data_IF_559766246051
#
_entry.id   IF_559766246051
#
_cell.length_a   1.000
_cell.length_b   1.000
_cell.length_c   1.000
_cell.angle_alpha   90.00
_cell.angle_beta   90.00
_cell.angle_gamma   90.00
#
_symmetry.space_group_name_H-M   'P 1'
#
loop_
_entity.id
_entity.type
_entity.pdbx_description
1 polymer ?
#
# COMPACT_ATOMS: atom_id res chain seq x y z
N UNK A 1 -6.44 5.26 -13.13
CA UNK A 1 -5.95 5.12 -14.56
C UNK A 1 -6.74 4.32 -14.76
N UNK A 2 -7.14 3.04 -14.13
CA UNK A 2 -8.17 1.57 -15.03
C UNK A 2 -9.27 1.72 -15.59
N UNK A 3 -9.66 3.21 -14.97
CA UNK A 3 -11.26 3.45 -15.12
C UNK A 3 -11.08 4.29 -16.21
N UNK A 4 -10.36 5.54 -16.22
CA UNK A 4 -9.98 6.15 -17.85
C UNK A 4 -9.80 5.28 -18.87
N UNK A 5 -8.48 3.98 -18.87
CA UNK A 5 -8.64 3.33 -19.68
C UNK A 5 -9.72 2.39 -20.28
N UNK A 6 -10.55 1.75 -19.29
CA UNK A 6 -11.91 1.40 -19.71
C UNK A 6 -12.93 2.27 -20.69
N UNK A 7 -12.96 3.32 -20.16
CA UNK A 7 -13.79 4.20 -20.79
C UNK A 7 -13.35 5.20 -22.24
N UNK A 8 -12.12 5.04 -22.18
CA UNK A 8 -11.33 5.65 -23.63
C UNK A 8 -10.73 4.73 -24.62
N UNK A 9 -10.50 3.73 -23.79
CA UNK A 9 -9.56 2.65 -24.88
C UNK A 9 -8.20 2.58 -25.07
N UNK A 10 -7.83 3.78 -24.32
CA UNK A 10 -6.40 4.54 -24.40
C UNK A 10 -6.06 2.96 -23.29
N UNK A 11 -4.37 2.47 -23.19
CA UNK A 11 -4.58 1.35 -21.96
C UNK A 11 -3.65 2.33 -20.98
N UNK A 12 -3.79 1.87 -19.72
CA UNK A 12 -3.25 1.95 -18.55
C UNK A 12 -2.11 2.68 -18.61
N UNK A 13 -1.03 2.36 -19.14
CA UNK A 13 0.00 2.62 -18.77
C UNK A 13 0.31 4.25 -19.67
N UNK A 14 -0.51 3.75 -20.32
CA UNK A 14 -0.46 5.37 -21.47
C UNK A 14 -0.89 6.79 -20.80
N UNK A 15 -1.93 6.11 -19.94
CA UNK A 15 -2.81 6.96 -19.10
C UNK A 15 -2.36 7.65 -18.20
N UNK A 16 -1.05 6.53 -17.34
CA UNK A 16 -0.68 6.75 -16.63
C UNK A 16 0.94 7.52 -16.54
N UNK A 17 1.59 7.68 -17.97
CA UNK A 17 2.22 8.47 -18.39
C UNK A 17 1.84 9.68 -18.44
N UNK A 18 1.13 9.73 -19.31
CA UNK A 18 0.20 11.04 -19.46
C UNK A 18 0.35 11.93 -18.14
N UNK A 19 -0.45 11.14 -16.86
CA UNK A 19 -0.87 11.57 -15.99
C UNK A 19 0.95 12.21 -15.01
N UNK A 20 1.75 11.41 -15.28
CA UNK A 20 3.04 12.00 -14.99
C UNK A 20 3.61 13.09 -15.71
N UNK A 21 3.31 13.18 -16.79
CA UNK A 21 3.95 14.48 -17.92
C UNK A 21 3.73 15.74 -17.26
N UNK A 22 1.71 15.18 -17.53
CA UNK A 22 1.35 16.72 -16.59
C UNK A 22 1.70 17.03 -14.91
N UNK A 23 2.02 16.35 -14.79
CA UNK A 23 2.45 16.20 -13.17
C UNK A 23 1.15 16.11 -11.76
N UNK A 24 0.60 15.55 -12.67
CA UNK A 24 -0.80 14.94 -11.96
C UNK A 24 -0.28 14.01 -10.91
N UNK A 25 0.04 14.17 -9.59
CA UNK A 25 -0.18 13.04 -8.59
C UNK A 25 -0.76 12.93 -7.15
N UNK A 26 -1.30 12.38 -6.58
CA UNK A 26 -1.87 11.98 -5.30
C UNK A 26 -1.13 12.73 -4.82
N UNK A 27 -2.29 13.54 -3.73
CA UNK A 27 -1.64 14.14 -2.33
C UNK A 27 -2.39 13.23 -1.21
N UNK A 28 -1.46 13.29 -0.08
CA UNK A 28 -1.64 12.63 0.60
C UNK A 28 -2.31 13.22 2.32
N UNK A 29 -3.43 13.10 2.70
CA UNK A 29 -3.63 13.88 3.86
C UNK A 29 -3.68 13.11 5.20
N UNK A 30 -3.65 13.52 6.13
CA UNK A 30 -3.70 13.46 7.06
C UNK A 30 -5.18 13.02 8.01
N UNK A 31 -5.44 12.07 8.67
CA UNK A 31 -6.70 12.11 9.06
C UNK A 31 -7.04 12.71 10.21
N UNK A 32 -7.92 14.43 10.10
CA UNK A 32 -8.20 14.98 11.08
C UNK A 32 -8.95 14.28 12.59
N UNK A 33 -8.77 14.06 13.36
CA UNK A 33 -8.90 13.13 14.71
C UNK A 33 -9.57 14.91 15.49
N UNK A 34 -9.04 16.05 15.44
CA UNK A 34 -9.02 17.13 16.60
C UNK A 34 -10.03 17.70 16.16
N UNK A 35 -11.28 17.70 14.91
CA UNK A 35 -12.43 18.88 14.41
C UNK A 35 -11.59 20.19 13.99
N UNK A 36 -10.21 20.36 13.22
CA UNK A 36 -9.78 21.62 13.03
C UNK A 36 -9.22 22.37 14.44
N UNK A 37 -9.25 21.71 15.55
CA UNK A 37 -8.60 22.76 16.55
C UNK A 37 -7.83 22.47 17.05
N UNK A 38 -6.36 21.40 16.69
CA UNK A 38 -5.16 21.16 17.21
C UNK A 38 -4.90 19.92 16.01
N UNK A 39 -3.75 20.40 15.82
CA UNK A 39 -2.89 19.36 15.12
C UNK A 39 -3.13 17.93 15.17
N UNK A 40 -3.45 17.21 14.05
CA UNK A 40 -4.00 15.71 14.65
C UNK A 40 -2.44 14.89 14.33
N UNK A 41 -2.10 14.36 15.05
CA UNK A 41 -0.71 13.40 14.97
C UNK A 41 -0.78 11.82 14.56
N UNK A 42 -1.95 11.94 14.01
CA UNK A 42 -2.84 10.09 13.89
C UNK A 42 -1.75 10.00 12.44
N UNK A 43 -1.60 8.52 12.86
CA UNK A 43 -0.65 7.56 11.67
C UNK A 43 -1.66 7.19 9.93
N UNK A 44 -2.71 8.03 10.12
CA UNK A 44 -3.42 7.83 9.17
C UNK A 44 -3.50 8.72 8.08
N UNK A 45 -3.09 8.29 6.99
CA UNK A 45 -3.81 9.31 5.83
C UNK A 45 -4.27 8.32 4.67
N UNK A 46 -4.30 9.13 3.86
CA UNK A 46 -5.73 9.14 2.49
C UNK A 46 -5.38 9.88 1.52
N UNK A 47 -5.46 9.44 0.35
CA UNK A 47 -4.88 9.99 -1.24
C UNK A 47 -6.35 11.14 -1.07
N UNK A 48 -6.07 12.10 -2.02
CA UNK A 48 -6.60 13.17 -2.80
C UNK A 48 -6.22 13.55 -3.83
N UNK A 49 -7.20 13.84 -4.96
CA UNK A 49 -6.52 14.56 -6.51
C UNK A 49 -6.79 16.13 -6.23
N UNK A 50 -5.99 16.99 -5.87
CA UNK A 50 -6.58 18.01 -5.79
C UNK A 50 -6.37 18.66 -7.24
N UNK A 51 -7.28 20.22 -7.38
CA UNK A 51 -7.24 20.97 -8.58
C UNK A 51 -6.65 22.00 -8.46
N UNK A 52 -5.66 22.55 -7.54
CA UNK A 52 -5.21 23.80 -7.19
C UNK A 52 -3.99 23.34 -6.89
N UNK A 53 -3.16 24.54 -7.78
CA UNK A 53 -1.28 25.12 -7.77
C UNK A 53 -0.83 24.49 -6.05
N UNK A 54 -1.42 24.02 -5.46
CA UNK A 54 -0.69 24.68 -3.86
C UNK A 54 -0.81 22.79 -3.87
N UNK A 55 0.46 22.42 -3.56
CA UNK A 55 0.37 21.11 -2.82
C UNK A 55 0.01 21.18 -1.29
N UNK A 56 -1.22 20.40 -1.25
CA UNK A 56 -1.29 20.47 0.24
C UNK A 56 -0.85 18.61 1.01
N UNK A 57 -0.30 18.29 0.55
CA UNK A 57 0.65 17.17 0.72
C UNK A 57 1.22 16.90 2.69
N UNK A 58 0.26 16.24 2.94
CA UNK A 58 0.93 16.15 4.35
C UNK A 58 1.96 15.42 4.80
N UNK A 59 2.08 14.93 3.97
CA UNK A 59 3.34 13.09 4.11
C UNK A 59 4.58 13.67 3.90
N UNK A 60 5.49 13.42 4.83
CA UNK A 60 7.05 14.15 4.86
C UNK A 60 7.72 12.61 4.66
N UNK A 61 8.15 12.31 4.17
CA UNK A 61 9.10 10.71 3.94
C UNK A 61 10.10 10.71 4.74
N UNK A 62 10.30 9.91 5.65
CA UNK A 62 11.65 10.04 6.41
C UNK A 62 12.76 9.44 5.99
N UNK A 63 13.91 9.64 6.41
CA UNK A 63 15.39 9.18 5.84
C UNK A 63 15.65 7.70 6.32
N UNK A 64 15.07 6.89 7.21
CA UNK A 64 14.92 5.49 7.65
C UNK A 64 14.58 4.67 6.30
N UNK A 65 15.52 3.28 6.46
CA UNK A 65 14.83 2.47 5.39
C UNK A 65 13.25 2.17 5.84
N UNK A 66 12.57 2.04 5.18
CA UNK A 66 11.12 1.50 4.91
C UNK A 66 10.48 0.28 4.71
N UNK A 67 9.49 -0.44 4.91
CA UNK A 67 9.02 -1.58 5.01
C UNK A 67 7.60 -1.74 4.85
N UNK A 68 6.89 -1.91 3.67
CA UNK A 68 5.82 -1.70 3.02
C UNK A 68 4.91 -2.95 3.36
N UNK A 69 3.31 -3.45 4.24
CA UNK A 69 2.79 -4.13 4.37
C UNK A 69 1.35 -4.12 3.84
N UNK A 70 1.01 -4.85 3.13
CA UNK A 70 -0.04 -4.69 2.67
C UNK A 70 -1.52 -5.89 3.53
N UNK A 71 -2.30 -5.22 3.55
CA UNK A 71 -3.40 -5.77 4.86
C UNK A 71 -4.53 -6.50 3.98
N UNK A 72 -5.25 -7.45 4.40
CA UNK A 72 -6.35 -7.83 3.96
C UNK A 72 -7.28 -7.10 3.01
N UNK A 73 -7.50 -6.16 2.73
CA UNK A 73 -8.47 -5.66 2.23
C UNK A 73 -9.52 -5.63 2.73
N UNK A 74 -10.79 -5.38 1.88
CA UNK A 74 -12.38 -6.16 2.28
C UNK A 74 -12.24 -7.32 3.20
N UNK A 75 -13.11 -7.35 4.28
CA UNK A 75 -13.33 -8.24 4.64
C UNK A 75 -14.16 -9.81 3.65
N UNK A 76 -13.82 -11.01 4.33
CA UNK A 76 -14.68 -11.97 3.01
C UNK A 76 -15.08 -12.91 3.56
N UNK A 77 -16.76 -13.50 3.24
CA UNK A 77 -17.21 -14.62 4.26
C UNK A 77 -15.84 -15.68 3.95
N UNK A 78 -15.62 -16.41 5.71
CA UNK A 78 -15.00 -17.94 5.47
C UNK A 78 -13.21 -16.91 5.87
N UNK A 79 -13.34 -15.58 5.50
CA UNK A 79 -11.28 -15.38 6.42
C UNK A 79 -11.96 -14.96 7.43
N UNK A 80 -10.73 -15.30 8.32
CA UNK A 80 -10.46 -15.51 9.82
C UNK A 80 -9.77 -13.95 9.94
N UNK A 81 -9.38 -13.80 11.17
CA UNK A 81 -8.49 -12.64 11.75
C UNK A 81 -7.21 -12.56 11.45
N UNK A 82 -6.37 -14.12 11.72
CA UNK A 82 -5.34 -14.53 11.40
C UNK A 82 -4.27 -13.73 10.19
N UNK A 83 -5.01 -13.16 9.39
CA UNK A 83 -4.39 -12.49 7.91
C UNK A 83 -4.17 -11.23 8.33
N UNK A 84 -5.04 -10.67 9.50
CA UNK A 84 -4.84 -9.66 10.12
C UNK A 84 -3.96 -8.99 11.06
N UNK A 85 -3.79 -10.25 12.03
CA UNK A 85 -3.00 -10.70 13.19
C UNK A 85 -1.07 -10.92 12.57
N UNK A 86 -1.08 -11.30 11.17
CA UNK A 86 0.16 -11.71 10.86
C UNK A 86 0.68 -10.46 10.32
N UNK A 87 -0.35 -9.85 9.70
CA UNK A 87 0.44 -8.11 9.38
C UNK A 87 0.80 -7.23 10.50
N UNK A 88 0.29 -7.46 11.89
CA UNK A 88 0.42 -7.10 13.02
C UNK A 88 1.60 -7.25 13.58
N UNK A 89 1.44 -8.69 13.70
CA UNK A 89 2.96 -8.99 14.06
C UNK A 89 4.35 -8.89 13.32
N UNK A 90 3.93 -8.63 11.78
CA UNK A 90 5.08 -8.29 11.32
C UNK A 90 5.28 -6.72 11.31
N UNK A 91 4.25 -5.68 11.19
CA UNK A 91 4.94 -4.63 11.73
C UNK A 91 5.46 -4.60 12.96
N UNK A 92 5.29 -5.21 14.06
CA UNK A 92 5.97 -5.21 15.29
C UNK A 92 7.31 -5.30 15.47
N UNK A 93 7.45 -6.64 14.81
CA UNK A 93 9.16 -7.35 14.34
C UNK A 93 9.65 -6.74 13.53
N UNK A 94 9.65 -5.54 12.86
CA UNK A 94 10.30 -4.38 11.87
C UNK A 94 10.56 -3.58 12.57
N UNK A 95 9.77 -2.92 13.19
CA UNK A 95 9.58 -2.10 14.15
C UNK A 95 10.67 -1.97 15.13
N UNK A 96 10.23 -3.06 15.92
CA UNK A 96 11.46 -3.41 16.74
C UNK A 96 13.17 -3.96 15.77
N UNK A 97 13.39 -3.87 14.75
CA UNK A 97 14.53 -4.25 14.02
C UNK A 97 14.94 -3.15 13.42
N UNK A 98 14.23 -1.77 13.98
CA UNK A 98 14.40 -0.89 13.57
C UNK A 98 13.88 0.07 11.98
N UNK A 99 13.74 -0.54 11.66
CA UNK A 99 12.56 -0.83 10.28
C UNK A 99 11.56 0.69 10.71
N UNK A 100 10.91 1.47 9.59
CA UNK A 100 9.88 2.70 9.48
C UNK A 100 8.66 1.65 8.78
N UNK A 101 7.28 1.30 9.85
CA UNK A 101 6.90 0.64 9.03
C UNK A 101 5.71 1.31 8.21
N UNK A 102 5.09 0.91 7.45
CA UNK A 102 4.42 1.25 6.57
C UNK A 102 3.17 0.72 6.39
N UNK A 103 2.05 0.57 6.89
CA UNK A 103 0.76 -0.06 6.65
C UNK A 103 0.08 -0.05 5.17
N UNK A 104 -0.55 -0.57 4.67
CA UNK A 104 -1.52 -0.20 3.36
C UNK A 104 -2.74 -1.08 3.58
N UNK A 105 -3.83 -0.61 3.69
CA UNK A 105 -5.19 -1.28 4.24
C UNK A 105 -6.33 -0.64 4.01
N UNK A 106 -7.60 -0.79 3.06
CA UNK A 106 -8.89 -0.29 2.78
C UNK A 106 -10.17 0.00 4.50
N UNK A 107 -9.88 -1.27 4.85
CA UNK A 107 -10.53 -1.66 6.01
C UNK A 107 -10.30 -1.58 7.39
N UNK A 108 -11.27 0.10 7.65
CA UNK A 108 -10.83 0.60 9.02
C UNK A 108 -11.29 -0.30 10.10
N UNK A 109 -11.98 -1.43 10.56
CA UNK A 109 -12.32 -2.38 11.22
C UNK A 109 -11.43 -3.49 11.58
N UNK A 110 -9.99 -3.39 11.48
CA UNK A 110 -9.45 -4.69 11.32
C UNK A 110 -7.95 -4.22 12.29
N UNK A 111 -7.24 -5.16 13.38
CA UNK A 111 -6.61 -4.92 14.30
C UNK A 111 -4.86 -4.19 13.27
N UNK A 112 -4.78 -4.50 12.35
CA UNK A 112 -3.84 -3.92 11.74
C UNK A 112 -4.04 -2.18 11.14
N UNK A 113 -5.31 -2.16 11.20
CA UNK A 113 -5.15 -0.38 11.40
C UNK A 113 -5.55 0.37 12.45
N UNK A 114 -4.75 -0.51 13.59
CA UNK A 114 -5.14 0.24 14.53
C UNK A 114 -4.01 1.51 14.91
N UNK A 115 -3.95 2.46 15.23
CA UNK A 115 -3.34 3.49 14.99
C UNK A 115 -1.79 3.71 15.86
N UNK A 116 -1.51 2.06 16.62
CA UNK A 116 -0.39 2.13 16.91
C UNK A 116 0.88 1.13 16.79
N UNK A 117 -0.32 0.15 15.27
CA UNK A 117 0.48 -0.81 14.74
C UNK A 117 1.53 -0.72 14.02
N UNK A 118 1.15 0.39 13.15
CA UNK A 118 2.40 0.53 12.39
C UNK A 118 2.85 2.64 12.28
N UNK A 119 3.85 2.96 11.79
CA UNK A 119 4.66 4.13 12.05
C UNK A 119 3.34 4.68 11.13
N UNK A 120 3.45 4.32 10.19
CA UNK A 120 2.21 5.00 9.21
C UNK A 120 1.16 3.86 8.37
N UNK A 121 -0.56 4.60 8.59
CA UNK A 121 -1.37 3.84 7.69
C UNK A 121 -1.76 4.64 6.84
N UNK A 122 -1.75 4.25 5.14
CA UNK A 122 -2.77 4.97 4.26
C UNK A 122 -4.00 3.51 4.03
N UNK A 123 -4.77 4.30 4.13
CA UNK A 123 -6.30 3.75 3.68
C UNK A 123 -6.55 4.05 2.64
N UNK A 124 -5.54 3.29 1.72
CA UNK A 124 -5.98 3.23 0.23
C UNK A 124 -6.59 1.74 -0.06
N UNK A 125 -7.15 1.57 -1.32
CA UNK A 125 -7.51 0.41 -2.04
C UNK A 125 -6.34 -0.64 -1.90
N UNK A 126 -5.92 -1.77 -2.22
CA UNK A 126 -4.79 -2.77 -2.43
C UNK A 126 -5.15 -3.16 -4.36
N UNK A 127 -5.04 -1.58 -4.93
CA UNK A 127 -4.37 -1.78 -6.13
C UNK A 127 -2.72 -1.36 -6.85
N UNK A 128 -2.67 -1.79 -7.72
CA UNK A 128 -1.17 -1.54 -8.39
C UNK A 128 -1.11 -0.24 -8.19
N UNK A 129 -2.01 0.57 -9.28
CA UNK A 129 -2.45 2.35 -9.04
C UNK A 129 -1.76 2.69 -7.74
N UNK A 130 -2.23 2.45 -6.53
CA UNK A 130 -2.32 3.37 -5.24
C UNK A 130 -1.08 3.09 -4.54
N UNK A 131 -0.90 1.68 -4.42
CA UNK A 131 0.52 0.94 -4.09
C UNK A 131 1.58 1.54 -4.27
N UNK A 132 1.78 1.60 -5.67
CA UNK A 132 2.95 2.53 -6.57
C UNK A 132 2.96 3.57 -6.25
N UNK A 133 2.11 4.66 -6.12
CA UNK A 133 2.11 5.44 -5.89
C UNK A 133 2.41 5.67 -4.38
N UNK A 134 2.06 5.21 -3.43
CA UNK A 134 2.30 5.23 -2.35
C UNK A 134 4.23 5.45 -2.32
N UNK A 135 4.15 3.93 -2.23
CA UNK A 135 5.78 3.55 -2.77
C UNK A 135 6.54 4.63 -3.47
N UNK A 136 6.23 5.79 -4.59
CA UNK A 136 7.13 6.70 -5.37
C UNK A 136 7.48 7.88 -4.37
N UNK A 137 5.96 7.85 -3.65
CA UNK A 137 5.88 9.17 -2.86
C UNK A 137 6.91 8.99 -1.34
N UNK A 138 7.02 7.61 -0.83
CA UNK A 138 7.68 7.34 0.10
C UNK A 138 9.31 7.24 -0.14
N UNK A 139 9.55 6.54 -0.92
CA UNK A 139 10.86 7.06 -1.84
C UNK A 139 11.66 8.31 -1.85
N UNK A 140 10.54 9.04 -2.28
CA UNK A 140 11.47 10.56 -2.14
C UNK A 140 12.18 10.85 -1.46
N UNK A 141 12.09 10.17 0.01
CA UNK A 141 13.00 10.70 0.98
C UNK A 141 13.74 8.88 2.22
N UNK A 142 14.50 8.77 2.23
CA UNK A 142 15.11 7.22 2.59
C UNK A 142 15.25 6.04 1.64
N UNK A 143 14.63 4.79 1.90
CA UNK A 143 14.33 3.80 0.96
C UNK A 143 13.02 2.81 1.26
N UNK A 144 12.40 2.77 0.36
CA UNK A 144 11.58 1.08 0.70
C UNK A 144 11.97 -0.23 -0.12
N UNK A 145 12.53 -0.75 1.29
CA UNK A 145 13.52 -2.19 1.16
C UNK A 145 12.77 -3.26 -0.01
N UNK A 146 11.44 -2.82 0.61
CA UNK A 146 10.35 -3.63 -0.53
C UNK A 146 8.55 -3.33 -0.02
N UNK A 147 8.27 -4.70 -0.27
CA UNK A 147 6.60 -4.83 -0.04
C UNK A 147 6.06 -6.36 0.71
N UNK A 148 5.87 -6.69 1.40
CA UNK A 148 5.16 -8.04 2.19
C UNK A 148 3.93 -8.22 2.05
N UNK A 149 3.82 -9.33 0.75
CA UNK A 149 2.38 -9.20 0.00
C UNK A 149 1.46 -10.24 0.66
N UNK A 150 2.27 -11.59 1.55
CA UNK A 150 1.51 -13.21 1.50
C UNK A 150 0.82 -12.97 3.03
N UNK A 151 0.93 -11.77 3.67
CA UNK A 151 0.04 -11.85 5.09
C UNK A 151 -1.65 -11.26 5.38
N UNK A 152 -1.66 -10.92 3.84
CA UNK A 152 -3.21 -9.81 3.92
C UNK A 152 -3.96 -10.99 3.05
N UNK A 153 -3.53 -12.38 3.01
CA UNK A 153 -4.91 -12.84 2.28
C UNK A 153 -4.75 -12.80 0.66
N UNK A 154 -5.74 -13.44 -0.03
CA UNK A 154 -5.79 -12.83 -1.53
C UNK A 154 -5.31 -11.72 -1.95
N UNK A 155 -6.45 -10.99 -1.66
CA UNK A 155 -6.34 -9.43 -2.32
C UNK A 155 -4.66 -9.17 -2.73
N UNK A 156 -3.83 -9.04 -1.37
CA UNK A 156 -2.23 -8.31 -2.05
C UNK A 156 -1.79 -8.99 -2.68
N UNK A 157 -1.76 -10.75 -2.41
CA UNK A 157 -1.36 -11.62 -3.73
C UNK A 157 -1.27 -11.28 -5.09
N UNK A 158 -2.80 -10.66 -5.93
CA UNK A 158 -3.27 -10.56 -7.01
C UNK A 158 -2.33 -9.83 -7.51
N UNK A 159 -1.80 -8.45 -6.88
CA UNK A 159 -1.02 -7.42 -7.34
C UNK A 159 0.69 -7.85 -6.86
N UNK A 160 1.03 -8.51 -6.38
CA UNK A 160 2.70 -9.27 -6.25
C UNK A 160 3.00 -8.93 -7.62
N UNK A 161 2.71 -9.84 -8.78
CA UNK A 161 3.42 -9.96 -9.75
C UNK A 161 3.66 -8.39 -10.91
N UNK A 162 2.13 -7.72 -10.69
CA UNK A 162 2.79 -6.37 -11.28
C UNK A 162 3.12 -5.15 -10.49
N UNK A 163 3.32 -5.64 -9.02
CA UNK A 163 4.85 -4.62 -8.59
C UNK A 163 6.11 -5.29 -9.01
N UNK A 164 6.30 -6.68 -8.74
CA UNK A 164 7.44 -6.66 -9.61
C UNK A 164 7.77 -6.67 -10.34
N UNK A 165 6.89 -6.57 -11.85
CA UNK A 165 7.15 -6.28 -12.94
C UNK A 165 7.25 -4.40 -13.05
N UNK A 166 7.03 -3.68 -12.39
CA UNK A 166 7.43 -2.45 -11.69
C UNK A 166 8.24 -2.12 -11.04
N UNK A 167 9.17 -3.32 -10.98
CA UNK A 167 10.92 -3.36 -10.05
C UNK A 167 10.48 -2.72 -8.48
N UNK A 168 9.37 -3.50 -7.98
CA UNK A 168 9.01 -3.20 -6.71
C UNK A 168 9.88 -4.63 -6.36
N UNK A 169 10.29 -4.43 -5.24
CA UNK A 169 10.81 -5.86 -4.59
C UNK A 169 9.99 -6.28 -3.33
N UNK A 170 9.15 -7.76 -4.27
CA UNK A 170 8.65 -8.41 -3.15
C UNK A 170 9.33 -9.08 -1.37
N UNK A 171 8.96 -8.82 -0.55
CA UNK A 171 10.10 -10.03 0.84
C UNK A 171 9.33 -10.72 1.46
N UNK A 172 9.75 -11.74 1.68
CA UNK A 172 9.33 -12.64 2.16
C UNK A 172 9.33 -14.12 1.08
N UNK A 173 8.01 -14.26 0.51
CA UNK A 173 7.63 -15.17 -0.18
C UNK A 173 7.95 -14.62 -1.43
N UNK A 174 8.77 -15.64 -2.89
CA UNK A 174 9.14 -14.72 -4.10
C UNK A 174 7.90 -15.04 -4.84
N UNK A 175 7.93 -13.93 -5.86
CA UNK A 175 6.14 -13.91 -6.88
C UNK A 175 6.42 -15.54 -7.62
N UNK A 176 7.64 -16.20 -7.74
CA UNK A 176 7.47 -17.37 -8.67
C UNK A 176 7.01 -18.55 -7.51
N UNK A 177 6.72 -18.48 -6.25
CA UNK A 177 6.96 -18.98 -4.83
C UNK A 177 5.38 -19.14 -4.71
N UNK A 178 4.75 -17.95 -4.52
CA UNK A 178 3.16 -17.59 -4.91
C UNK A 178 2.32 -18.23 -5.96
N UNK A 179 3.09 -17.74 -7.31
CA UNK A 179 2.35 -18.37 -8.65
C UNK A 179 2.37 -20.16 -8.49
N UNK A 180 3.21 -20.62 -8.14
CA UNK A 180 3.31 -21.82 -7.97
C UNK A 180 2.35 -22.42 -6.50
N UNK A 181 2.73 -21.72 -5.70
CA UNK A 181 1.00 -22.33 -4.60
C UNK A 181 -0.39 -21.82 -4.92
N UNK A 182 -0.48 -20.69 -6.01
CA UNK A 182 -2.08 -20.81 -6.40
C UNK A 182 -2.46 -21.26 -7.31
N UNK A 183 -1.35 -21.78 -8.05
CA UNK A 183 -1.30 -22.79 -9.63
C UNK A 183 -1.83 -23.85 -9.23
N UNK A 184 -2.89 -24.46 -8.03
CA UNK A 184 -3.09 -26.06 -8.18
C UNK A 184 -2.68 -27.18 -9.05
N UNK A 185 -2.27 -26.87 -10.31
CA UNK A 185 -1.76 -27.78 -11.04
C UNK A 185 -0.34 -28.57 -11.09
N UNK A 186 0.31 -27.53 -9.96
CA UNK A 186 1.75 -28.24 -9.76
C UNK A 186 2.09 -29.01 -8.74
N UNK A 187 1.07 -30.11 -7.85
CA UNK A 187 0.94 -31.15 -7.11
C UNK A 187 0.89 -32.01 -7.63
N UNK A 188 0.99 -32.31 -9.11
CA UNK A 188 0.36 -33.82 -9.28
C UNK A 188 1.71 -34.25 -9.68
N UNK A 189 2.75 -34.42 -8.95
CA UNK A 189 3.55 -35.72 -9.21
C UNK A 189 3.33 -37.23 -7.92
#
# INVERSE_FOLDING_TARGET
DKRISELTGISTDKIQNLRYDFKIFPSYKRVDTCAAEFYSETAYLYSSYEQNEVNECEVYPSQKKKVIILGGGPNRIGQGIEFDYCCVHAAYSLSEAGFETIMINCNPETVSTDYDTSDKLYFEPLTHEDVLSIINKENQKGEVLGVIVQLGGQTPLKISESLNQAGIKILGTSVDAIDLAEDGKSFDI
#
